data_IF_763858587892
#
_entry.id   IF_763858587892
#
_cell.length_a   1.000
_cell.length_b   1.000
_cell.length_c   1.000
_cell.angle_alpha   90.00
_cell.angle_beta   90.00
_cell.angle_gamma   90.00
#
_symmetry.space_group_name_H-M   'P 1'
#
loop_
_entity.id
_entity.type
_entity.pdbx_description
1 polymer ?
#
# COMPACT_ATOMS: atom_id res chain seq x y z
N UNK A 1 -9.32 -8.02 -3.26
CA UNK A 1 -8.29 -7.34 -2.70
C UNK A 1 -8.40 -7.16 -0.81
N UNK A 2 -7.48 -8.48 -0.37
CA UNK A 2 -7.17 -8.81 1.02
C UNK A 2 -6.70 -7.43 1.86
N UNK A 3 -6.71 -7.45 2.95
CA UNK A 3 -6.24 -6.34 3.99
C UNK A 3 -4.80 -6.05 3.68
N UNK A 4 -3.94 -7.55 3.62
CA UNK A 4 -2.32 -7.61 3.75
C UNK A 4 -1.57 -6.58 2.29
N UNK A 5 -2.67 -6.88 0.98
CA UNK A 5 -2.37 -5.85 0.29
C UNK A 5 -2.49 -4.05 0.35
N UNK A 6 -3.76 -3.96 0.92
CA UNK A 6 -3.78 -2.47 1.10
C UNK A 6 -2.83 -1.78 2.04
N UNK A 7 -2.44 -3.05 3.23
CA UNK A 7 -1.53 -2.68 4.43
C UNK A 7 -0.13 -2.46 4.00
N UNK A 8 0.26 -3.18 2.89
CA UNK A 8 1.76 -3.17 1.88
C UNK A 8 1.74 -2.00 1.00
N UNK A 9 0.89 -1.56 0.70
CA UNK A 9 0.66 -0.38 -0.62
C UNK A 9 0.98 0.87 0.71
N UNK A 10 -0.02 0.79 1.57
CA UNK A 10 -0.02 2.36 2.63
C UNK A 10 1.13 2.19 3.18
N UNK A 11 1.86 1.32 3.67
CA UNK A 11 3.22 0.88 4.23
C UNK A 11 4.37 1.50 3.06
N UNK A 12 4.61 0.76 1.61
CA UNK A 12 5.24 1.16 0.92
C UNK A 12 5.23 2.73 0.55
N UNK A 13 3.86 3.97 0.95
CA UNK A 13 3.78 4.81 0.63
C UNK A 13 3.95 5.76 2.15
N UNK A 14 3.90 5.36 3.05
CA UNK A 14 4.59 5.63 4.60
C UNK A 14 6.14 5.50 4.80
N UNK A 15 6.31 4.19 4.31
CA UNK A 15 7.87 3.78 4.82
C UNK A 15 8.48 4.16 3.27
N UNK A 16 9.54 4.87 3.02
CA UNK A 16 10.10 4.91 1.70
C UNK A 16 11.68 3.90 1.79
N UNK A 17 11.48 3.10 2.74
CA UNK A 17 12.64 2.13 2.63
C UNK A 17 11.62 1.02 2.08
N UNK A 18 11.23 0.50 2.70
CA UNK A 18 9.60 -0.60 2.02
C UNK A 18 9.50 -0.07 0.74
N UNK A 19 9.37 1.01 0.05
CA UNK A 19 8.47 1.60 -1.46
C UNK A 19 10.40 1.06 -2.10
N UNK A 20 11.11 1.15 -1.50
CA UNK A 20 12.55 0.70 -2.54
C UNK A 20 12.82 -0.71 -2.20
N UNK A 21 12.28 -1.12 -1.18
CA UNK A 21 12.62 -2.82 -1.25
C UNK A 21 11.32 -3.56 -1.87
N UNK A 22 10.11 -2.63 -2.69
CA UNK A 22 8.68 -3.23 -3.05
C UNK A 22 9.43 -3.29 -4.58
N UNK A 23 10.26 -2.05 -4.96
CA UNK A 23 10.61 -1.81 -6.20
C UNK A 23 12.04 -3.13 -6.90
N UNK A 24 12.65 -2.70 -6.00
CA UNK A 24 13.63 -3.37 -6.12
C UNK A 24 13.50 -5.32 -6.02
N UNK A 25 12.44 -5.61 -5.28
CA UNK A 25 12.61 -7.23 -4.50
C UNK A 25 11.09 -7.21 -4.21
N UNK A 26 9.94 -7.16 -4.86
CA UNK A 26 8.55 -7.30 -4.80
C UNK A 26 8.27 -8.48 -4.27
N UNK A 27 9.09 -9.69 -4.82
CA UNK A 27 8.55 -10.84 -3.77
C UNK A 27 8.95 -10.92 -2.49
N UNK A 28 10.49 -10.21 -2.14
CA UNK A 28 10.58 -10.43 -0.92
C UNK A 28 9.99 -9.70 -0.18
N UNK A 29 9.79 -7.98 -0.85
CA UNK A 29 8.93 -7.22 -0.10
C UNK A 29 6.87 -7.79 0.66
N UNK A 30 7.00 -8.80 -0.13
CA UNK A 30 5.47 -9.40 -0.19
C UNK A 30 5.77 -11.09 0.68
N UNK A 31 7.08 -11.10 0.69
CA UNK A 31 7.54 -12.63 1.50
C UNK A 31 6.71 -12.11 3.25
N UNK A 32 5.63 -13.25 3.37
CA UNK A 32 5.50 -13.53 4.65
C UNK A 32 4.13 -12.61 4.81
N UNK A 33 3.58 -11.99 3.97
CA UNK A 33 2.36 -11.49 3.77
C UNK A 33 1.46 -12.58 3.23
N UNK A 34 -0.65 -12.84 3.77
CA UNK A 34 -0.82 -13.53 3.26
C UNK A 34 -1.55 -12.51 2.01
N UNK A 35 -0.44 -12.82 0.95
CA UNK A 35 -1.19 -11.85 -0.41
C UNK A 35 -0.99 -13.10 -1.72
N UNK A 36 -1.96 -13.32 -2.46
CA UNK A 36 -2.29 -14.20 -3.52
C UNK A 36 -1.12 -13.88 -4.80
N UNK A 37 -0.91 -15.27 -5.16
CA UNK A 37 0.07 -14.91 -6.32
C UNK A 37 -0.65 -14.00 -7.20
N UNK A 38 -1.64 -13.27 -7.47
CA UNK A 38 -2.10 -12.51 -8.29
C UNK A 38 -1.82 -11.42 -8.09
N UNK A 39 -2.47 -11.44 -6.35
CA UNK A 39 -1.75 -9.94 -5.52
C UNK A 39 -0.25 -9.14 -5.85
N UNK A 40 0.40 -10.71 -5.70
CA UNK A 40 1.66 -10.67 -5.76
C UNK A 40 2.35 -10.12 -7.26
N UNK A 41 1.83 -10.20 -8.10
CA UNK A 41 2.04 -10.04 -9.81
C UNK A 41 1.37 -8.37 -9.58
N UNK A 42 0.18 -8.58 -9.17
CA UNK A 42 -0.31 -6.84 -9.42
C UNK A 42 1.14 -6.01 -8.59
N UNK A 43 1.03 -6.70 -7.25
CA UNK A 43 2.06 -5.29 -6.21
C UNK A 43 3.53 -5.44 -7.25
N UNK A 44 4.22 -6.18 -7.95
CA UNK A 44 5.05 -6.57 -8.49
C UNK A 44 5.25 -5.66 -9.84
N UNK A 45 3.98 -5.24 -10.47
CA UNK A 45 4.07 -4.47 -11.46
C UNK A 45 3.38 -2.87 -11.06
N UNK A 46 3.16 -2.98 -10.33
CA UNK A 46 3.14 -1.43 -9.90
C UNK A 46 4.10 -0.55 -9.14
N UNK A 47 4.41 0.55 -10.29
CA UNK A 47 5.36 1.39 -10.03
C UNK A 47 5.22 2.11 -8.79
N UNK A 48 6.57 2.72 -8.89
CA UNK A 48 6.85 3.75 -7.31
C UNK A 48 5.98 4.76 -7.76
N UNK A 49 5.57 5.49 -9.21
CA UNK A 49 4.51 6.32 -9.59
C UNK A 49 2.83 5.95 -8.89
N UNK A 50 2.47 4.53 -9.19
CA UNK A 50 1.29 3.72 -8.81
C UNK A 50 1.23 3.42 -7.41
N UNK A 51 2.81 3.18 -6.72
CA UNK A 51 2.44 3.19 -5.06
C UNK A 51 2.15 4.59 -4.37
N UNK A 52 3.05 5.76 -4.82
CA UNK A 52 2.65 6.72 -3.99
C UNK A 52 1.43 6.91 -4.72
N UNK A 53 0.52 7.43 -6.01
CA UNK A 53 -0.37 7.31 -6.06
C UNK A 53 -1.57 6.68 -5.04
N UNK A 54 -1.18 5.58 -4.86
CA UNK A 54 -2.26 4.44 -4.47
C UNK A 54 -2.14 5.01 -2.50
N UNK A 55 -0.97 4.73 -2.24
CA UNK A 55 -0.71 5.47 -0.80
C UNK A 55 -1.32 6.51 -0.46
N UNK A 56 -1.16 8.13 -1.56
CA UNK A 56 -1.58 9.52 -1.16
C UNK A 56 -3.41 8.91 -1.60
N UNK A 57 -3.96 8.45 -1.84
CA UNK A 57 -5.44 8.08 -2.29
C UNK A 57 -5.81 7.20 -1.05
N UNK A 58 -4.85 6.15 -0.39
CA UNK A 58 -5.84 5.78 0.76
C UNK A 58 -5.93 6.60 2.42
N UNK A 59 -4.70 8.16 2.29
CA UNK A 59 -5.10 8.50 3.36
C UNK A 59 -6.02 9.34 3.25
N UNK A 60 -6.90 9.68 2.04
CA UNK A 60 -8.12 10.25 2.07
C UNK A 60 -9.43 9.78 2.09
N UNK A 61 -8.94 8.01 1.90
CA UNK A 61 -10.25 7.36 1.97
C UNK A 61 -9.98 6.68 3.90
N UNK A 62 -9.35 6.96 4.61
CA UNK A 62 -8.50 6.45 5.96
C UNK A 62 -9.50 7.64 6.34
N UNK A 63 -9.36 8.89 6.40
CA UNK A 63 -9.84 9.73 7.28
C UNK A 63 -10.78 10.23 6.89
N UNK A 64 -11.74 9.76 6.06
CA UNK A 64 -13.33 10.30 5.72
C UNK A 64 -14.14 9.42 6.97
N UNK A 65 -13.49 8.12 7.44
CA UNK A 65 -14.21 7.22 8.61
C UNK A 65 -14.44 8.01 9.96
N UNK A 66 -13.19 9.00 9.89
CA UNK A 66 -12.54 9.25 11.46
C UNK A 66 -13.04 10.61 12.17
N UNK A 67 -13.41 11.38 10.93
CA UNK A 67 -14.18 13.03 11.61
C UNK A 67 -15.60 12.69 11.56
N UNK A 68 -15.93 11.90 12.48
CA UNK A 68 -17.17 11.85 12.76
C UNK A 68 -17.24 13.07 14.16
N UNK A 69 -16.55 14.16 14.14
CA UNK A 69 -16.76 14.92 15.57
C UNK A 69 -16.45 17.15 15.06
N UNK A 70 -17.48 17.25 15.04
CA UNK A 70 -16.80 18.69 15.23
C UNK A 70 -16.02 19.74 15.04
N UNK A 71 -17.20 20.64 14.00
CA UNK A 71 -16.87 22.28 13.63
C UNK A 71 -17.92 22.63 12.78
N UNK A 72 -19.15 23.33 13.77
CA UNK A 72 -19.09 24.78 14.13
C UNK A 72 -19.84 25.52 13.65
#
# INVERSE_FOLDING_TARGET
MSQAFEDIIERAGKDPAFRQLLLDDPQKALEGYAVTDDEREMLGKLDEAQIDKFAGGLGDRTTKGAFGRGFG
#
